data_IF_440018019852
#
_entry.id   IF_440018019852
#
_cell.length_a   1.000
_cell.length_b   1.000
_cell.length_c   1.000
_cell.angle_alpha   90.00
_cell.angle_beta   90.00
_cell.angle_gamma   90.00
#
_symmetry.space_group_name_H-M   'P 1'
#
loop_
_entity.id
_entity.type
_entity.pdbx_description
1 polymer ?
#
# COMPACT_ATOMS: atom_id res chain seq x y z
N UNK A 1 6.75 -0.11 -11.18
CA UNK A 1 6.01 -0.72 -10.11
C UNK A 1 4.78 0.10 -9.89
N UNK A 2 3.57 -0.02 -10.21
CA UNK A 2 2.11 0.74 -9.68
C UNK A 2 1.94 0.56 -8.25
N UNK A 3 1.57 2.03 -7.46
CA UNK A 3 1.29 1.92 -6.27
C UNK A 3 0.07 2.84 -6.20
N UNK A 4 -0.74 1.92 -5.68
CA UNK A 4 -2.34 2.42 -5.19
C UNK A 4 -2.24 3.43 -4.07
N UNK A 5 -2.87 4.24 -4.60
CA UNK A 5 -3.19 5.46 -2.81
C UNK A 5 -4.75 5.77 -2.69
N UNK A 6 -4.92 5.11 -2.01
CA UNK A 6 -6.18 5.32 -1.78
C UNK A 6 -7.04 5.93 -1.04
N UNK A 7 -6.20 6.92 -0.48
CA UNK A 7 -6.51 8.02 0.45
C UNK A 7 -4.94 9.14 -0.13
N UNK A 8 -5.68 10.48 -0.19
CA UNK A 8 -4.95 11.30 -0.40
C UNK A 8 -3.56 11.55 0.62
N UNK A 9 -2.28 11.96 0.11
CA UNK A 9 -1.20 12.13 0.93
C UNK A 9 -0.36 13.10 0.72
N UNK A 10 0.49 13.35 0.83
CA UNK A 10 0.97 14.93 1.22
C UNK A 10 2.06 14.83 -0.16
N UNK A 11 2.20 16.06 -1.04
CA UNK A 11 2.94 15.88 -2.21
C UNK A 11 4.34 15.70 -2.01
N UNK A 12 4.74 15.65 -1.18
CA UNK A 12 6.09 15.22 -0.88
C UNK A 12 6.06 13.76 -1.25
N UNK A 13 5.21 13.30 -0.84
CA UNK A 13 5.37 11.94 -0.19
C UNK A 13 5.17 11.04 -1.92
N UNK A 14 4.16 11.49 -2.82
CA UNK A 14 3.76 11.01 -4.07
C UNK A 14 4.76 11.70 -5.04
N UNK A 15 5.75 12.86 -4.78
CA UNK A 15 6.65 13.51 -5.73
C UNK A 15 7.75 12.33 -5.55
N UNK A 16 8.14 11.91 -4.20
CA UNK A 16 8.73 10.95 -3.91
C UNK A 16 8.68 9.52 -4.59
N UNK A 17 7.74 9.20 -5.04
CA UNK A 17 7.28 8.00 -5.71
C UNK A 17 7.85 7.97 -7.18
N UNK A 18 7.42 8.97 -7.86
CA UNK A 18 7.47 9.48 -9.07
C UNK A 18 8.77 9.47 -9.62
N UNK A 19 9.70 10.15 -8.25
CA UNK A 19 11.10 9.90 -8.41
C UNK A 19 11.64 9.04 -8.62
N UNK A 20 11.37 8.06 -7.85
CA UNK A 20 11.58 6.45 -8.12
C UNK A 20 11.18 5.78 -9.19
N UNK A 21 10.38 6.43 -9.74
CA UNK A 21 9.96 5.60 -11.32
C UNK A 21 8.72 4.96 -10.81
N UNK A 22 7.81 5.34 -9.85
CA UNK A 22 6.88 4.16 -9.88
C UNK A 22 5.75 5.28 -10.41
N UNK A 23 4.61 4.59 -10.39
CA UNK A 23 3.41 5.00 -11.34
C UNK A 23 2.26 4.84 -10.05
N UNK A 24 1.77 5.98 -9.91
CA UNK A 24 0.66 6.06 -8.85
C UNK A 24 -0.74 5.81 -9.54
N UNK A 25 -1.59 5.04 -8.60
CA UNK A 25 -2.46 5.09 -8.98
C UNK A 25 -3.95 5.98 -7.89
N UNK A 26 -4.20 6.94 -8.15
CA UNK A 26 -5.21 7.76 -6.91
C UNK A 26 -6.94 6.74 -6.55
N UNK A 27 -6.53 6.28 -5.45
CA UNK A 27 -8.30 5.19 -5.36
C UNK A 27 -9.23 6.33 -5.44
N UNK A 28 -10.27 5.75 -5.69
CA UNK A 28 -12.07 6.50 -5.76
C UNK A 28 -12.52 6.93 -4.09
N UNK A 29 -11.91 6.10 -3.45
CA UNK A 29 -12.61 5.78 -2.24
C UNK A 29 -11.32 4.95 -1.21
N UNK A 30 -11.42 5.37 0.02
CA UNK A 30 -10.79 4.25 1.09
C UNK A 30 -11.44 3.52 2.13
N UNK A 31 -12.59 3.05 1.38
CA UNK A 31 -13.28 1.46 2.15
C UNK A 31 -12.86 0.22 1.51
N UNK A 32 -13.35 -0.86 1.82
CA UNK A 32 -12.07 -2.51 1.60
C UNK A 32 -13.07 -2.66 0.29
N UNK A 33 -14.02 -2.52 0.14
CA UNK A 33 -14.88 -3.10 -1.21
C UNK A 33 -13.85 -2.17 -2.51
N UNK A 34 -13.68 -1.07 -2.13
CA UNK A 34 -13.45 -0.02 -3.17
C UNK A 34 -11.52 -0.48 -3.45
N UNK A 35 -10.96 -0.80 -2.65
CA UNK A 35 -9.50 -0.92 -2.24
C UNK A 35 -9.25 -2.00 -2.38
N UNK A 36 -10.26 -3.11 -2.52
CA UNK A 36 -10.01 -4.58 -3.07
C UNK A 36 -10.13 -4.37 -4.72
N UNK A 37 -11.19 -3.75 -5.34
CA UNK A 37 -11.05 -3.48 -6.68
C UNK A 37 -10.12 -3.12 -7.53
N UNK A 38 -9.51 -1.71 -6.80
CA UNK A 38 -8.55 -0.77 -7.36
C UNK A 38 -7.09 -1.57 -7.51
N UNK A 39 -6.83 -2.24 -6.40
CA UNK A 39 -5.81 -2.72 -6.27
C UNK A 39 -5.21 -4.53 -7.31
N UNK A 40 -6.24 -4.97 -7.60
CA UNK A 40 -6.10 -6.00 -8.70
C UNK A 40 -5.03 -5.90 -9.46
N UNK A 41 -4.74 -4.99 -10.28
CA UNK A 41 -3.23 -4.46 -11.14
C UNK A 41 -2.32 -3.68 -10.35
N UNK A 42 -2.03 -3.61 -8.83
CA UNK A 42 -0.94 -2.47 -8.14
C UNK A 42 0.10 -3.24 -7.81
N UNK A 43 0.84 -3.45 -8.22
CA UNK A 43 2.43 -3.82 -7.09
C UNK A 43 2.27 -3.83 -5.65
N UNK A 44 2.00 -2.19 -5.25
CA UNK A 44 1.78 -1.86 -4.18
C UNK A 44 0.96 -0.61 -3.57
N UNK A 45 0.48 -1.01 -2.61
CA UNK A 45 -0.33 0.07 -1.50
C UNK A 45 0.42 0.93 -0.77
N UNK A 46 -0.14 2.73 -0.46
CA UNK A 46 0.64 3.11 0.50
C UNK A 46 -0.77 3.63 1.30
N UNK A 47 -0.75 3.93 2.48
CA UNK A 47 -1.96 4.25 3.04
C UNK A 47 -1.73 4.73 4.07
N UNK A 48 -2.95 5.64 4.69
CA UNK A 48 -2.99 6.31 5.77
C UNK A 48 -3.60 5.76 7.08
N UNK A 49 -4.73 5.57 6.48
CA UNK A 49 -5.63 4.92 7.79
C UNK A 49 -6.89 3.85 6.88
N UNK A 50 -7.13 3.81 5.71
CA UNK A 50 -7.17 2.84 5.09
C UNK A 50 -7.24 1.37 5.48
N UNK A 51 -8.37 0.69 5.94
CA UNK A 51 -8.07 -0.74 6.19
C UNK A 51 -7.75 -1.51 5.03
N UNK A 52 -6.74 -2.27 5.03
CA UNK A 52 -6.20 -3.06 4.73
C UNK A 52 -6.39 -4.40 5.71
N UNK A 53 -7.34 -4.83 4.82
CA UNK A 53 -7.76 -6.71 5.40
C UNK A 53 -7.26 -7.81 4.00
N UNK A 54 -7.65 -9.11 4.96
CA UNK A 54 -7.24 -9.97 3.86
C UNK A 54 -7.70 -10.26 2.63
N UNK A 55 -9.22 -9.47 2.85
CA UNK A 55 -9.88 -9.34 1.36
C UNK A 55 -8.78 -8.52 0.24
N UNK A 56 -8.79 -7.24 0.90
CA UNK A 56 -7.33 -6.71 -0.18
C UNK A 56 -6.53 -6.95 -0.07
N UNK A 57 -6.20 -7.87 0.61
CA UNK A 57 -4.63 -8.60 0.02
C UNK A 57 -4.87 -9.58 -0.68
N UNK A 58 -5.84 -10.45 -0.82
CA UNK A 58 -5.90 -11.54 -1.61
C UNK A 58 -6.51 -11.15 -2.69
N UNK A 59 -6.98 -9.58 -3.05
CA UNK A 59 -7.52 -8.88 -4.62
C UNK A 59 -6.35 -8.68 -5.41
N UNK A 60 -5.26 -8.63 -4.71
CA UNK A 60 -4.02 -7.87 -4.77
C UNK A 60 -3.29 -9.00 -5.25
N UNK A 61 -3.26 -9.68 -6.17
CA UNK A 61 -2.46 -10.88 -6.94
C UNK A 61 -1.01 -10.23 -7.90
N UNK A 62 -1.18 -9.26 -7.82
CA UNK A 62 0.52 -8.80 -7.98
C UNK A 62 1.01 -7.99 -7.11
N UNK A 63 0.30 -7.76 -5.83
CA UNK A 63 0.62 -7.31 -4.98
C UNK A 63 2.28 -7.33 -3.50
N UNK A 64 2.99 -6.82 -3.57
CA UNK A 64 4.17 -7.35 -3.20
C UNK A 64 4.85 -6.62 -2.03
N UNK A 65 3.59 -5.33 -1.69
CA UNK A 65 4.37 -4.42 -0.82
C UNK A 65 3.18 -3.39 -0.11
N UNK A 66 2.75 -3.54 1.07
CA UNK A 66 1.87 -2.66 1.79
C UNK A 66 2.48 -1.45 2.61
N UNK A 67 2.78 -0.30 2.42
CA UNK A 67 3.16 0.99 3.03
C UNK A 67 2.37 1.43 3.99
N UNK A 68 2.55 1.94 5.24
CA UNK A 68 1.87 2.90 6.13
C UNK A 68 2.79 4.41 6.32
N UNK A 69 1.89 5.38 5.82
CA UNK A 69 2.49 6.34 6.08
C UNK A 69 1.66 7.15 7.56
N UNK A 70 2.79 6.75 8.37
CA UNK A 70 2.84 6.99 10.08
C UNK A 70 3.19 5.97 10.53
N UNK A 71 2.80 5.91 12.40
CA UNK A 71 3.48 4.86 12.58
C UNK A 71 2.32 3.74 12.81
N UNK A 72 2.86 2.55 13.44
CA UNK A 72 1.95 1.77 13.98
C UNK A 72 1.15 0.61 12.33
N UNK A 73 0.53 -0.20 12.49
CA UNK A 73 0.23 -0.72 11.37
C UNK A 73 -1.05 -1.58 11.87
N UNK A 74 -1.57 -1.06 12.78
CA UNK A 74 -3.00 -1.51 13.46
C UNK A 74 -4.24 -1.41 12.58
N UNK A 75 -4.01 -0.69 11.41
CA UNK A 75 -5.09 -0.83 10.09
C UNK A 75 -4.86 -1.69 8.90
N UNK A 76 -3.91 -2.51 9.04
CA UNK A 76 -3.56 -3.15 8.04
C UNK A 76 -3.73 -4.87 9.02
N UNK A 77 -3.71 -6.00 7.99
CA UNK A 77 -3.94 -7.23 8.30
C UNK A 77 -2.49 -8.05 8.14
N UNK A 78 -1.56 -7.66 9.09
CA UNK A 78 0.00 -8.23 8.64
C UNK A 78 0.00 -9.26 8.56
N UNK A 79 -1.05 -10.60 9.24
CA UNK A 79 -0.44 -11.75 9.70
C UNK A 79 -1.23 -12.19 7.90
N UNK A 80 -2.28 -11.85 7.28
CA UNK A 80 -2.24 -12.40 6.01
C UNK A 80 -1.60 -11.83 4.94
N UNK A 81 -0.96 -10.71 5.28
CA UNK A 81 0.24 -10.12 3.93
C UNK A 81 1.51 -11.51 4.47
N UNK A 82 1.88 -11.42 5.93
CA UNK A 82 2.85 -12.63 5.78
C UNK A 82 2.41 -13.76 5.11
N UNK A 83 1.48 -14.10 5.38
CA UNK A 83 1.10 -15.74 4.57
C UNK A 83 1.02 -15.70 2.92
N UNK A 84 0.70 -14.56 2.82
CA UNK A 84 0.96 -14.30 1.38
C UNK A 84 1.88 -13.82 0.86
N UNK A 85 2.80 -13.52 1.66
CA UNK A 85 4.07 -13.21 0.83
C UNK A 85 4.34 -11.69 0.52
N UNK A 86 3.36 -11.06 1.38
CA UNK A 86 3.72 -9.19 0.99
C UNK A 86 4.02 -8.59 2.05
N UNK A 87 4.84 -7.85 1.77
CA UNK A 87 5.81 -6.93 3.08
C UNK A 87 5.13 -5.86 3.38
N UNK A 88 5.26 -5.78 4.71
CA UNK A 88 4.21 -4.64 5.63
C UNK A 88 5.26 -3.16 5.76
N UNK A 89 5.28 -2.35 5.84
CA UNK A 89 6.50 -1.47 6.52
C UNK A 89 5.87 -0.11 6.54
N UNK A 90 6.24 0.61 7.31
CA UNK A 90 5.81 1.79 8.08
C UNK A 90 7.06 2.96 7.36
N UNK A 91 6.29 3.50 6.76
CA UNK A 91 6.99 5.33 6.04
C UNK A 91 7.38 4.51 4.77
N UNK A 92 7.93 5.04 4.13
CA UNK A 92 7.82 5.67 2.68
C UNK A 92 8.94 3.56 2.32
N UNK A 93 8.35 3.95 0.60
CA UNK A 93 8.79 2.60 0.10
C UNK A 93 10.06 2.45 0.35
N UNK A 94 10.91 3.67 -0.15
CA UNK A 94 12.04 3.87 0.08
C UNK A 94 13.49 3.66 0.88
N UNK A 95 12.75 3.22 2.45
CA UNK A 95 13.38 3.15 3.96
C UNK A 95 13.34 1.19 3.61
N UNK A 96 13.54 0.76 2.48
CA UNK A 96 12.97 -0.72 2.53
C UNK A 96 14.34 -1.56 3.09
N UNK A 97 15.63 -0.93 3.20
CA UNK A 97 16.90 -1.32 3.84
C UNK A 97 16.15 -1.39 5.29
N UNK A 98 15.54 -0.29 5.75
CA UNK A 98 15.33 -0.91 7.61
C UNK A 98 14.38 -1.75 7.85
N UNK A 99 13.72 -2.04 6.45
CA UNK A 99 12.61 -3.34 6.99
C UNK A 99 13.09 -4.82 6.83
N UNK A 100 14.14 -4.61 6.35
CA UNK A 100 14.96 -6.18 6.27
C UNK A 100 14.49 -7.15 7.65
#
# INVERSE_FOLDING_TARGET
MKVLIPQDIAEAGKKFLLDKGYEIKMGSAADEETIAKEVTDCDAILIRTAPVTRKVLEAGKNLKVVSRHGVGVDNIDVQAATELGIQVTNGPLSNSESVA
#
